data_IF_806938991597
#
_entry.id   IF_806938991597
#
_cell.length_a   1.000
_cell.length_b   1.000
_cell.length_c   1.000
_cell.angle_alpha   90.00
_cell.angle_beta   90.00
_cell.angle_gamma   90.00
#
_symmetry.space_group_name_H-M   'P 1'
#
loop_
_entity.id
_entity.type
_entity.pdbx_description
1 polymer ?
#
# COMPACT_ATOMS: atom_id res chain seq x y z
N UNK A 1 -2.20 -9.06 -6.64
CA UNK A 1 -1.92 -7.21 -6.65
C UNK A 1 -3.03 -6.37 -6.51
N UNK A 2 -2.31 -5.97 -4.85
CA UNK A 2 -3.06 -4.77 -3.76
C UNK A 2 -2.41 -3.66 -4.47
N UNK A 3 -3.15 -2.72 -4.72
CA UNK A 3 -3.26 -1.45 -4.55
C UNK A 3 -3.80 -0.83 -3.39
N UNK A 4 -2.90 0.11 -3.05
CA UNK A 4 -3.12 0.80 -1.81
C UNK A 4 -3.04 2.44 -2.54
N UNK A 5 -3.66 3.39 -2.39
CA UNK A 5 -3.97 4.50 -2.60
C UNK A 5 -4.57 5.56 -1.87
N UNK A 6 -3.24 6.33 -1.42
CA UNK A 6 -3.87 7.33 -0.08
C UNK A 6 -4.44 9.02 -1.04
N UNK A 7 -5.70 9.52 -1.05
CA UNK A 7 -5.97 10.47 -1.03
C UNK A 7 -4.76 11.62 -0.98
N UNK A 8 -4.77 12.58 -2.21
CA UNK A 8 -3.26 13.65 -2.32
C UNK A 8 -4.12 14.49 -1.91
N UNK A 9 -3.73 15.22 -0.73
CA UNK A 9 -3.41 16.57 -1.09
C UNK A 9 -3.03 17.48 -1.92
N UNK A 10 -4.02 18.08 -2.54
CA UNK A 10 -3.85 18.44 -4.06
C UNK A 10 -2.33 18.39 -4.33
N UNK A 11 -2.06 18.25 -6.08
CA UNK A 11 -1.57 18.41 -6.69
C UNK A 11 -1.00 16.81 -7.16
N UNK A 12 -0.59 16.11 -7.94
CA UNK A 12 0.09 15.26 -8.72
C UNK A 12 -0.47 14.14 -9.86
N UNK A 13 -1.07 14.50 -10.68
CA UNK A 13 -1.24 13.49 -11.94
C UNK A 13 -1.78 12.70 -12.76
N UNK A 14 -1.95 12.78 -13.81
CA UNK A 14 -2.86 12.33 -15.49
C UNK A 14 -4.70 12.63 -14.82
N UNK A 15 -4.79 13.23 -14.15
CA UNK A 15 -6.22 13.86 -14.87
C UNK A 15 -6.43 15.32 -13.53
N UNK A 16 -6.34 16.23 -13.80
CA UNK A 16 -6.49 16.88 -12.89
C UNK A 16 -6.99 16.79 -11.64
N UNK A 17 -6.66 16.62 -10.03
CA UNK A 17 -7.92 16.00 -9.26
C UNK A 17 -8.62 17.04 -9.03
N UNK A 18 -8.47 18.47 -9.62
CA UNK A 18 -9.37 20.06 -8.92
C UNK A 18 -10.43 20.03 -9.75
N UNK A 19 -10.50 19.25 -10.88
CA UNK A 19 -11.24 19.01 -12.51
C UNK A 19 -12.81 18.78 -11.83
N UNK A 20 -12.51 17.41 -10.85
CA UNK A 20 -13.49 16.72 -10.46
C UNK A 20 -13.93 16.30 -9.11
N UNK A 21 -14.78 15.71 -8.53
CA UNK A 21 -15.07 15.97 -7.07
C UNK A 21 -13.78 14.94 -6.42
N UNK A 22 -13.17 15.04 -5.02
CA UNK A 22 -12.27 14.23 -4.42
C UNK A 22 -12.10 12.86 -4.71
N UNK A 23 -13.67 12.48 -4.63
CA UNK A 23 -13.85 10.94 -4.29
C UNK A 23 -13.54 10.38 -5.80
N UNK A 24 -14.60 11.03 -7.15
CA UNK A 24 -14.47 10.89 -8.12
C UNK A 24 -12.58 10.72 -8.85
N UNK A 25 -12.26 11.13 -8.65
CA UNK A 25 -10.68 11.51 -8.50
C UNK A 25 -9.90 10.43 -8.43
N UNK A 26 -10.19 9.90 -6.69
CA UNK A 26 -9.65 8.76 -6.27
C UNK A 26 -10.13 7.44 -7.05
N UNK A 27 -11.28 7.77 -7.29
CA UNK A 27 -11.64 6.33 -7.66
C UNK A 27 -11.09 5.80 -9.28
N UNK A 28 -10.66 7.38 -9.87
CA UNK A 28 -10.28 7.14 -11.51
C UNK A 28 -9.10 6.81 -11.61
N UNK A 29 -7.65 7.71 -10.48
CA UNK A 29 -6.52 7.40 -10.09
C UNK A 29 -6.66 5.73 -9.88
N UNK A 30 -7.22 5.01 -8.52
CA UNK A 30 -7.14 3.55 -8.81
C UNK A 30 -7.37 2.75 -10.02
N UNK A 31 -8.57 2.97 -10.37
CA UNK A 31 -8.92 2.59 -12.09
C UNK A 31 -7.80 2.85 -13.03
N UNK A 32 -7.12 3.67 -13.59
CA UNK A 32 -6.40 4.01 -13.99
C UNK A 32 -5.24 3.30 -13.46
N UNK A 33 -4.36 3.14 -12.39
CA UNK A 33 -3.63 2.69 -12.00
C UNK A 33 -3.22 1.13 -12.17
N UNK A 34 -4.85 0.42 -12.15
CA UNK A 34 -4.66 -0.71 -12.22
C UNK A 34 -4.64 -1.21 -13.46
N UNK A 35 -4.93 -0.08 -14.51
CA UNK A 35 -5.08 -0.43 -16.21
C UNK A 35 -3.74 -0.41 -16.45
N UNK A 36 -2.95 0.40 -15.92
CA UNK A 36 -1.20 0.40 -15.86
C UNK A 36 -0.53 -1.11 -15.71
N UNK A 37 -1.12 -1.75 -14.34
CA UNK A 37 -0.64 -2.99 -14.32
C UNK A 37 -0.78 -4.46 -15.23
N UNK A 38 -2.45 -4.23 -15.14
CA UNK A 38 -3.01 -4.84 -16.12
C UNK A 38 -2.41 -5.12 -17.56
N UNK A 39 -1.88 -4.15 -18.19
CA UNK A 39 -0.75 -4.10 -19.45
C UNK A 39 0.28 -4.78 -19.02
N UNK A 40 1.10 -5.34 -18.27
CA UNK A 40 2.07 -5.86 -17.73
C UNK A 40 2.11 -7.17 -17.42
N UNK A 41 0.93 -7.38 -16.77
CA UNK A 41 0.28 -8.81 -16.08
C UNK A 41 -0.84 -8.85 -16.16
N UNK A 42 -1.98 -9.09 -17.19
CA UNK A 42 -3.37 -9.46 -17.83
C UNK A 42 -4.04 -10.30 -16.63
N UNK A 43 -3.23 -11.31 -16.40
CA UNK A 43 -4.28 -12.65 -15.58
C UNK A 43 -4.01 -12.65 -13.97
N UNK A 44 -3.42 -11.15 -13.38
CA UNK A 44 -3.25 -11.36 -12.05
C UNK A 44 -4.63 -10.89 -11.27
N UNK A 45 -5.30 -11.18 -9.94
CA UNK A 45 -6.19 -11.00 -9.46
C UNK A 45 -5.87 -9.24 -9.03
N UNK A 46 -6.23 -8.32 -9.34
CA UNK A 46 -6.48 -6.93 -8.80
C UNK A 46 -7.43 -6.28 -7.68
N UNK A 47 -6.49 -6.20 -6.52
CA UNK A 47 -7.78 -5.38 -5.86
C UNK A 47 -7.32 -4.44 -5.30
N UNK A 48 -7.81 -2.70 -5.80
CA UNK A 48 -7.92 -1.78 -4.95
C UNK A 48 -8.63 -1.70 -3.69
N UNK A 49 -7.29 -0.86 -2.59
CA UNK A 49 -7.82 -0.38 -1.42
C UNK A 49 -7.86 1.30 -1.85
N UNK A 50 -8.55 2.04 -0.97
CA UNK A 50 -8.71 3.78 -1.47
C UNK A 50 -9.12 3.92 -0.07
N UNK A 51 -8.04 5.09 -0.01
CA UNK A 51 -7.95 5.83 1.57
C UNK A 51 -8.00 4.68 2.88
N UNK A 52 -7.31 3.20 2.89
CA UNK A 52 -8.08 2.33 3.58
C UNK A 52 -7.81 2.71 4.87
N UNK A 53 -7.94 2.15 6.11
CA UNK A 53 -7.87 1.78 7.41
C UNK A 53 -7.00 0.41 7.66
N UNK A 54 -6.00 0.30 8.27
CA UNK A 54 -5.13 -0.63 8.76
C UNK A 54 -6.03 -1.75 8.97
N UNK A 55 -7.47 -2.05 9.53
CA UNK A 55 -7.75 -3.09 9.34
C UNK A 55 -8.39 -3.85 8.02
N UNK A 56 -8.46 -2.81 6.65
CA UNK A 56 -8.55 -2.40 5.76
C UNK A 56 -7.64 -3.69 4.79
N UNK A 57 -6.47 -2.94 5.29
CA UNK A 57 -5.22 -3.21 4.36
C UNK A 57 -4.96 -4.79 5.46
N UNK A 58 -5.21 -4.80 6.45
CA UNK A 58 -4.88 -6.59 6.93
C UNK A 58 -5.50 -7.87 6.44
N UNK A 59 -6.82 -7.50 6.50
CA UNK A 59 -7.82 -8.06 5.41
C UNK A 59 -7.59 -8.24 3.94
N UNK A 60 -7.24 -7.04 3.45
CA UNK A 60 -6.59 -7.22 1.65
C UNK A 60 -5.29 -7.72 1.97
N UNK A 61 -4.44 -8.12 2.83
CA UNK A 61 -3.22 -8.68 2.75
C UNK A 61 -3.15 -10.04 3.38
N UNK A 62 -3.84 -10.45 4.19
CA UNK A 62 -3.89 -11.87 4.52
C UNK A 62 -5.27 -12.44 3.61
N UNK A 63 -5.93 -11.60 2.98
CA UNK A 63 -7.11 -12.23 2.29
C UNK A 63 -6.18 -12.72 0.39
N UNK A 64 -5.21 -12.03 0.31
CA UNK A 64 -4.16 -12.06 -0.78
C UNK A 64 -3.34 -12.55 -0.79
N UNK A 65 -2.64 -13.26 0.35
CA UNK A 65 -1.99 -13.91 0.73
C UNK A 65 -2.09 -15.57 0.89
N UNK A 66 -3.06 -15.69 1.18
CA UNK A 66 -4.66 -17.20 1.42
C UNK A 66 -4.16 -17.44 0.11
N UNK A 67 -4.84 -16.87 -0.68
CA UNK A 67 -5.29 -16.80 -1.85
C UNK A 67 -4.20 -17.16 -3.04
N UNK A 68 -2.93 -16.64 -2.84
CA UNK A 68 -1.96 -16.49 -3.85
C UNK A 68 -1.56 -18.51 -3.49
N UNK A 69 -1.53 -18.73 -2.09
CA UNK A 69 -0.42 -19.82 -1.85
C UNK A 69 1.22 -19.63 -1.85
N UNK A 70 1.74 -20.30 -2.53
CA UNK A 70 3.12 -20.20 -3.08
C UNK A 70 3.22 -18.92 -3.61
N UNK A 71 2.26 -18.41 -4.65
CA UNK A 71 2.72 -17.60 -5.80
C UNK A 71 3.00 -15.75 -5.38
N UNK A 72 3.70 -14.89 -6.02
CA UNK A 72 3.93 -13.87 -5.35
C UNK A 72 3.07 -12.81 -5.55
N UNK A 73 2.83 -12.26 -4.35
CA UNK A 73 1.98 -11.02 -4.35
C UNK A 73 2.74 -9.43 -4.28
N UNK A 74 2.03 -8.47 -5.05
CA UNK A 74 2.31 -7.29 -5.01
C UNK A 74 1.91 -6.58 -4.31
N UNK A 75 2.43 -5.96 -3.70
CA UNK A 75 1.91 -4.83 -2.97
C UNK A 75 2.27 -3.33 -3.19
N UNK A 76 1.64 -2.45 -3.81
CA UNK A 76 1.71 -1.25 -4.34
C UNK A 76 1.34 -0.55 -3.14
N UNK A 77 2.16 0.64 -2.15
CA UNK A 77 1.63 1.91 -1.41
C UNK A 77 1.82 2.69 -2.50
N UNK A 78 0.77 3.83 -2.18
CA UNK A 78 1.02 5.12 -2.32
C UNK A 78 0.42 6.02 -1.54
N UNK A 79 1.56 6.94 -1.33
CA UNK A 79 1.60 7.68 0.20
C UNK A 79 2.24 9.12 0.00
N UNK A 80 1.55 9.80 -1.23
CA UNK A 80 1.52 11.45 -1.45
C UNK A 80 0.70 12.07 -0.71
N UNK A 81 -0.43 11.21 -0.33
CA UNK A 81 -1.62 11.71 0.82
C UNK A 81 -1.21 11.71 2.17
N UNK A 82 -0.32 11.84 2.55
CA UNK A 82 0.09 11.51 4.43
C UNK A 82 1.51 11.84 4.65
N UNK A 83 1.96 11.79 6.17
CA UNK A 83 2.90 12.32 6.32
C UNK A 83 4.04 11.23 5.67
N UNK A 84 5.27 11.83 5.80
CA UNK A 84 6.38 10.99 5.65
C UNK A 84 6.47 9.86 6.14
N UNK A 85 7.22 8.66 5.46
CA UNK A 85 6.89 7.13 6.25
C UNK A 85 8.61 7.71 7.52
N UNK A 86 8.27 6.86 9.03
CA UNK A 86 8.65 7.17 10.01
C UNK A 86 10.02 6.78 10.01
N UNK A 87 10.85 7.18 10.80
CA UNK A 87 12.66 6.17 11.40
C UNK A 87 12.06 4.74 11.72
N UNK A 88 10.87 5.08 12.62
CA UNK A 88 10.42 3.66 13.23
C UNK A 88 9.73 2.41 12.44
N UNK A 89 10.24 2.74 11.16
CA UNK A 89 9.19 1.79 9.90
C UNK A 89 8.06 1.73 10.49
N UNK A 90 7.44 3.39 10.22
CA UNK A 90 6.13 3.19 10.06
C UNK A 90 5.43 4.04 8.60
N UNK A 91 4.92 3.55 7.68
CA UNK A 91 3.51 3.82 7.01
C UNK A 91 2.40 4.34 7.48
N UNK A 92 1.86 5.34 6.37
CA UNK A 92 0.37 6.18 7.37
C UNK A 92 -1.06 5.26 6.43
N UNK A 93 -1.97 5.22 7.09
CA UNK A 93 -3.04 5.17 6.08
C UNK A 93 -4.11 6.07 7.28
N UNK A 94 -5.50 5.70 7.21
CA UNK A 94 -6.13 6.82 7.58
C UNK A 94 -7.21 5.78 8.41
N UNK A 95 -7.89 7.40 9.70
CA UNK A 95 -8.87 6.38 10.37
C UNK A 95 -10.79 6.14 9.55
N UNK A 96 -11.54 5.41 9.96
CA UNK A 96 -12.61 5.67 9.68
C UNK A 96 -13.47 6.63 9.15
N UNK A 97 -12.78 7.87 9.88
CA UNK A 97 -13.50 9.11 9.54
C UNK A 97 -13.11 9.66 8.82
N UNK A 98 -11.38 9.39 8.28
CA UNK A 98 -10.79 10.30 7.96
C UNK A 98 -10.42 11.43 8.13
N UNK A 99 -10.39 11.43 9.46
CA UNK A 99 -9.92 13.04 10.57
C UNK A 99 -8.78 12.49 10.56
N UNK A 100 -7.67 11.56 11.03
CA UNK A 100 -6.54 11.06 11.72
C UNK A 100 -5.79 10.29 10.48
N UNK A 101 -4.25 10.62 10.51
CA UNK A 101 -3.59 9.38 10.40
C UNK A 101 -3.26 8.16 11.13
N UNK A 102 -3.08 7.10 11.03
CA UNK A 102 -2.92 5.91 11.82
C UNK A 102 -1.84 5.58 10.95
N UNK A 103 -0.74 5.54 11.73
CA UNK A 103 0.70 4.78 11.85
C UNK A 103 -0.06 3.13 11.29
N UNK A 104 1.16 2.76 10.59
CA UNK A 104 1.02 0.96 10.19
C UNK A 104 2.37 0.42 10.16
N UNK A 105 2.92 -0.52 11.20
CA UNK A 105 4.07 -0.70 11.28
C UNK A 105 4.48 -2.09 9.87
N UNK A 106 5.64 -1.69 9.56
CA UNK A 106 5.85 -2.27 8.22
C UNK A 106 6.50 -3.85 8.86
N UNK A 107 6.66 -3.92 9.88
CA UNK A 107 6.79 -5.11 10.14
C UNK A 107 5.25 -6.39 10.47
N UNK A 108 4.68 -5.24 10.97
CA UNK A 108 3.15 -5.82 10.74
C UNK A 108 2.69 -6.36 9.19
N UNK A 109 3.10 -5.38 8.43
CA UNK A 109 2.53 -5.31 6.94
C UNK A 109 3.54 -6.93 6.06
N UNK A 110 4.81 -6.74 6.80
CA UNK A 110 5.79 -7.80 5.86
C UNK A 110 5.21 -9.52 6.79
N UNK A 111 4.46 -9.22 8.01
CA UNK A 111 3.82 -10.57 8.18
C UNK A 111 2.38 -10.81 7.83
N UNK A 112 1.51 -10.05 7.50
CA UNK A 112 0.41 -10.05 6.84
C UNK A 112 0.87 -10.34 5.09
N UNK A 113 1.45 -10.20 4.87
CA UNK A 113 1.76 -10.04 3.16
C UNK A 113 2.72 -11.48 3.13
N UNK A 114 3.38 -12.08 4.18
CA UNK A 114 4.24 -13.36 3.54
C UNK A 114 5.16 -13.43 2.60
N UNK A 115 5.40 -14.31 2.79
CA UNK A 115 6.47 -14.70 1.42
C UNK A 115 6.08 -15.76 0.06
N UNK A 116 6.31 -15.48 -1.16
CA UNK A 116 6.43 -14.63 -2.22
C UNK A 116 6.02 -13.50 -2.15
N UNK A 117 6.30 -12.16 -1.75
CA UNK A 117 6.15 -10.65 -1.96
C UNK A 117 6.79 -9.60 -2.95
N UNK A 118 6.38 -8.41 -3.37
CA UNK A 118 6.82 -7.66 -3.76
C UNK A 118 6.21 -6.54 -3.79
N UNK A 119 7.08 -5.40 -3.12
CA UNK A 119 6.80 -4.22 -3.00
C UNK A 119 7.19 -2.82 -3.66
N UNK A 120 6.35 -2.06 -3.59
CA UNK A 120 6.45 -0.97 -4.17
C UNK A 120 5.56 0.15 -3.86
N UNK A 121 6.80 1.15 -3.03
CA UNK A 121 6.59 2.37 -2.39
C UNK A 121 6.65 3.81 -3.02
N UNK A 122 5.40 4.32 -3.41
CA UNK A 122 5.37 5.23 -4.23
C UNK A 122 4.98 6.66 -2.92
N UNK A 123 6.38 7.16 -2.21
CA UNK A 123 5.62 8.12 -1.26
C UNK A 123 7.18 9.26 -1.14
N UNK A 124 7.32 10.27 -0.73
CA UNK A 124 8.18 11.13 -0.31
C UNK A 124 9.25 9.99 1.02
N UNK A 125 10.48 10.31 0.87
CA UNK A 125 11.88 9.37 1.66
C UNK A 125 11.27 7.80 1.83
N UNK A 126 10.76 7.15 0.69
CA UNK A 126 10.76 5.83 0.34
C UNK A 126 11.80 5.12 1.02
N UNK A 127 13.04 5.39 0.39
CA UNK A 127 13.97 4.99 1.16
C UNK A 127 14.25 4.54 3.02
N UNK A 128 13.40 5.02 3.57
CA UNK A 128 13.79 4.67 4.74
C UNK A 128 12.67 2.98 5.09
N UNK A 129 11.64 2.89 4.53
CA UNK A 129 10.86 2.05 4.32
C UNK A 129 11.92 0.90 3.93
N UNK A 130 12.33 0.63 2.97
CA UNK A 130 13.20 -0.12 2.70
C UNK A 130 14.31 -0.63 3.58
N UNK A 131 14.97 0.17 4.30
CA UNK A 131 15.61 0.20 5.56
C UNK A 131 14.93 -0.82 6.12
N UNK A 132 14.18 -0.35 7.39
CA UNK A 132 12.88 -0.82 8.31
C UNK A 132 12.92 -1.74 7.35
N UNK A 133 12.33 -2.31 6.43
CA UNK A 133 12.20 -3.81 5.85
C UNK A 133 13.24 -4.41 6.13
N UNK A 134 14.38 -4.11 5.51
CA UNK A 134 15.52 -5.60 6.01
C UNK A 134 15.79 -5.56 7.47
N UNK A 135 15.39 -4.32 8.05
CA UNK A 135 15.83 -4.73 9.60
C UNK A 135 14.60 -6.06 10.17
N UNK A 136 13.39 -5.67 10.29
CA UNK A 136 12.14 -6.23 10.25
C UNK A 136 12.72 -7.89 9.40
N UNK A 137 12.59 -7.74 8.90
CA UNK A 137 12.72 -9.62 8.27
C UNK A 137 14.12 -9.91 8.74
N UNK A 138 15.21 -9.53 8.78
CA UNK A 138 15.89 -10.39 9.84
C UNK A 138 15.35 -10.57 11.24
N UNK A 139 15.02 -9.71 11.62
CA UNK A 139 14.19 -10.09 13.48
C UNK A 139 13.23 -10.87 13.29
N UNK A 140 12.61 -11.30 11.72
CA UNK A 140 11.51 -12.30 11.93
C UNK A 140 11.88 -13.24 11.38
N UNK A 141 12.86 -13.42 10.77
CA UNK A 141 13.98 -14.89 10.76
C UNK A 141 13.97 -15.69 11.83
N UNK A 142 14.80 -14.45 12.53
CA UNK A 142 15.44 -15.14 14.34
C UNK A 142 14.26 -15.70 14.96
N UNK A 143 12.92 -14.85 15.00
CA UNK A 143 12.11 -15.43 15.70
C UNK A 143 11.54 -16.18 15.03
N UNK A 144 11.58 -16.94 14.08
CA UNK A 144 11.00 -18.27 13.64
C UNK A 144 12.09 -19.21 13.90
N UNK A 145 13.11 -19.34 14.11
CA UNK A 145 14.81 -20.10 14.63
C UNK A 145 14.08 -20.41 15.50
#
# INVERSE_FOLDING_TARGET
>A
MCVVNNRFPGDFLASDPLSMSPQKALETIGANLQKQYENWQPRARYKQSLDPTVDEVKKLCTSLRRNAKEERVLFHYNGHGVPRPTVNGEIWVFNKNYTQYIPLSIYDLQTWMGSPSIFVYDCSNAGIIVKSFKQFALQREQELE
#
